data_IF_485768279833
#
_entry.id   IF_485768279833
#
_cell.length_a   1.000
_cell.length_b   1.000
_cell.length_c   1.000
_cell.angle_alpha   90.00
_cell.angle_beta   90.00
_cell.angle_gamma   90.00
#
_symmetry.space_group_name_H-M   'P 1'
#
loop_
_entity.id
_entity.type
_entity.pdbx_description
1 polymer ?
#
# COMPACT_ATOMS: atom_id res chain seq x y z
N UNK A 1 4.42 22.00 -7.96
CA UNK A 1 4.28 20.68 -7.56
C UNK A 1 3.85 20.03 -6.36
N UNK A 2 2.67 19.08 -6.67
CA UNK A 2 1.59 18.66 -5.40
C UNK A 2 2.62 17.50 -4.60
N UNK A 3 3.78 17.37 -4.44
CA UNK A 3 4.41 16.36 -4.03
C UNK A 3 4.65 15.27 -4.74
N UNK A 4 3.68 14.75 -5.92
CA UNK A 4 3.30 14.01 -6.30
C UNK A 4 4.08 13.71 -7.63
N UNK A 5 4.63 12.51 -7.74
CA UNK A 5 5.19 11.76 -9.04
C UNK A 5 4.46 10.84 -9.96
N UNK A 6 4.41 11.30 -11.42
CA UNK A 6 3.39 10.57 -12.20
C UNK A 6 4.32 8.80 -12.26
N UNK A 7 3.43 7.95 -12.70
CA UNK A 7 3.60 6.13 -12.32
C UNK A 7 3.64 6.50 -14.39
N UNK A 8 4.34 5.59 -14.91
CA UNK A 8 4.11 5.06 -16.09
C UNK A 8 3.52 3.88 -15.84
N UNK A 9 2.28 3.17 -15.93
CA UNK A 9 1.82 2.07 -16.04
C UNK A 9 1.51 0.91 -16.68
N UNK A 10 2.26 1.57 -18.43
CA UNK A 10 1.93 0.54 -19.13
C UNK A 10 2.94 0.11 -19.12
N UNK A 11 4.04 0.10 -18.44
CA UNK A 11 5.43 -0.83 -17.82
C UNK A 11 4.87 -1.61 -16.33
N UNK A 12 5.83 -2.99 -16.62
CA UNK A 12 5.75 -3.80 -15.38
C UNK A 12 6.31 -2.85 -14.30
N UNK A 13 7.66 -2.31 -14.30
CA UNK A 13 8.46 -1.17 -13.62
C UNK A 13 8.56 -0.32 -13.78
N UNK A 14 8.30 0.82 -13.76
CA UNK A 14 8.80 2.64 -14.04
C UNK A 14 9.53 2.47 -12.94
N UNK A 15 11.31 1.95 -13.84
CA UNK A 15 12.48 2.49 -13.01
C UNK A 15 12.47 4.20 -12.59
N UNK A 16 12.42 5.18 -13.39
CA UNK A 16 12.46 6.29 -12.94
C UNK A 16 11.46 6.42 -11.67
N UNK A 17 10.36 5.99 -11.22
CA UNK A 17 9.30 6.15 -10.36
C UNK A 17 9.95 5.69 -8.95
N UNK A 18 10.30 4.55 -8.84
CA UNK A 18 11.48 3.48 -8.32
C UNK A 18 11.99 4.47 -7.65
N UNK A 19 12.98 5.21 -8.11
CA UNK A 19 14.55 5.59 -8.08
C UNK A 19 14.11 7.38 -7.38
N UNK A 20 13.00 7.50 -7.77
CA UNK A 20 12.33 8.64 -7.14
C UNK A 20 11.90 8.58 -5.84
N UNK A 21 10.94 7.73 -5.65
CA UNK A 21 10.34 7.07 -4.02
C UNK A 21 11.69 6.41 -3.57
N UNK A 22 12.93 6.17 -3.60
CA UNK A 22 13.96 5.47 -2.66
C UNK A 22 14.76 7.38 -2.52
N UNK A 23 14.81 7.66 -3.54
CA UNK A 23 15.23 9.33 -3.06
C UNK A 23 14.71 9.80 -2.23
N UNK A 24 13.30 9.94 -2.10
CA UNK A 24 12.51 10.57 -1.00
C UNK A 24 13.24 10.14 0.08
N UNK A 25 12.93 9.08 0.04
CA UNK A 25 13.12 8.14 1.22
C UNK A 25 14.49 8.19 2.28
N UNK A 26 15.43 8.24 0.94
CA UNK A 26 16.68 8.21 1.71
C UNK A 26 17.28 10.02 2.17
N UNK A 27 16.26 10.80 1.86
CA UNK A 27 16.17 12.69 2.36
C UNK A 27 15.15 13.00 3.63
N UNK A 28 14.83 11.66 4.16
CA UNK A 28 13.78 11.70 4.96
C UNK A 28 12.44 11.81 4.70
N UNK A 29 11.82 11.87 3.48
CA UNK A 29 10.57 12.72 3.16
C UNK A 29 9.78 11.36 3.25
N UNK A 30 8.61 11.57 3.26
CA UNK A 30 7.22 10.40 3.97
C UNK A 30 6.96 10.50 2.42
N UNK A 31 6.82 8.99 1.76
CA UNK A 31 6.06 8.73 0.85
C UNK A 31 4.86 8.01 1.01
N UNK A 32 3.67 8.26 0.26
CA UNK A 32 2.22 7.29 0.72
C UNK A 32 2.47 6.47 -0.69
N UNK A 33 1.92 5.39 -0.60
CA UNK A 33 1.99 3.94 -1.60
C UNK A 33 0.75 3.52 -1.32
N UNK A 34 -0.11 3.30 -2.72
CA UNK A 34 -1.48 1.95 -3.11
C UNK A 34 -1.03 1.16 -3.43
N UNK A 35 -0.54 -0.26 -2.83
CA UNK A 35 0.09 -1.03 -3.31
C UNK A 35 -0.78 -2.26 -4.71
N UNK A 36 -2.33 -1.38 -4.39
CA UNK A 36 -3.14 -2.36 -5.08
C UNK A 36 -3.17 -1.90 -6.68
N UNK A 37 -2.72 -0.54 -6.38
CA UNK A 37 -2.35 0.13 -7.83
C UNK A 37 -3.30 1.18 -9.01
N UNK A 38 -5.08 0.11 -8.24
CA UNK A 38 -6.25 0.95 -8.62
C UNK A 38 -7.36 0.81 -7.25
N UNK A 39 -8.08 1.21 -7.50
CA UNK A 39 -8.99 2.03 -6.75
C UNK A 39 -10.11 0.33 -7.04
N UNK A 40 -10.30 -0.55 -5.77
CA UNK A 40 -11.34 -1.31 -5.62
C UNK A 40 -12.60 -0.90 -4.99
N UNK A 41 -13.76 -1.07 -5.63
CA UNK A 41 -14.86 -1.26 -5.11
C UNK A 41 -15.61 -1.99 -3.99
N UNK A 42 -15.09 -3.32 -4.25
CA UNK A 42 -15.04 -4.56 -3.45
C UNK A 42 -13.74 -5.08 -2.59
N UNK A 43 -13.39 -4.03 -1.81
CA UNK A 43 -13.20 -4.33 -0.79
C UNK A 43 -11.26 -4.66 -1.78
N UNK A 44 -9.98 -5.39 -0.50
CA UNK A 44 -8.49 -5.21 -0.91
C UNK A 44 -8.53 -6.58 -2.13
N UNK A 45 -7.59 -5.87 -3.60
CA UNK A 45 -7.08 -7.10 -4.48
C UNK A 45 -5.60 -6.90 -3.66
N UNK A 46 -4.89 -8.39 -4.43
CA UNK A 46 -4.01 -8.53 -4.98
C UNK A 46 -2.92 -7.58 -4.71
N UNK A 47 -1.66 -6.71 -3.90
CA UNK A 47 -1.10 -5.77 -4.15
C UNK A 47 0.32 -6.28 -4.98
N UNK A 48 0.61 -5.42 -5.69
CA UNK A 48 2.21 -5.56 -6.31
C UNK A 48 3.40 -5.41 -5.41
N UNK A 49 4.42 -6.48 -5.26
CA UNK A 49 4.87 -6.54 -4.95
C UNK A 49 6.52 -5.90 -4.77
N UNK A 50 6.22 -4.94 -5.66
CA UNK A 50 7.37 -3.86 -5.67
C UNK A 50 7.31 -2.92 -4.73
N UNK A 51 6.43 -2.23 -3.49
CA UNK A 51 6.55 -1.71 -2.59
C UNK A 51 7.62 -2.19 -1.64
N UNK A 52 7.24 -3.62 -1.58
CA UNK A 52 8.04 -4.73 -0.63
C UNK A 52 9.50 -4.80 -0.72
N UNK A 53 9.91 -4.67 -1.85
CA UNK A 53 11.12 -3.79 -2.63
C UNK A 53 11.97 -3.09 -1.91
N UNK A 54 11.01 -1.88 -2.24
CA UNK A 54 11.41 -0.53 -1.46
C UNK A 54 11.51 -0.46 -0.22
N UNK A 55 10.50 -1.48 0.48
CA UNK A 55 10.86 -1.02 1.59
C UNK A 55 11.79 -1.90 2.35
N UNK A 56 12.44 -3.39 2.10
CA UNK A 56 13.59 -3.72 1.95
C UNK A 56 15.02 -3.37 2.20
N UNK A 57 14.61 -2.48 0.68
CA UNK A 57 16.26 -1.70 0.39
C UNK A 57 15.97 -0.10 1.30
N UNK A 58 15.24 0.44 1.94
CA UNK A 58 15.62 1.03 2.24
C UNK A 58 15.49 1.12 3.59
N UNK A 59 15.04 0.11 4.27
CA UNK A 59 14.48 -0.16 5.62
C UNK A 59 13.85 1.03 6.61
N UNK A 60 13.34 1.87 5.21
CA UNK A 60 12.48 2.89 5.96
C UNK A 60 11.30 2.20 7.07
N UNK A 61 10.88 3.02 8.14
CA UNK A 61 9.64 2.67 8.78
C UNK A 61 8.18 2.56 7.95
N UNK A 62 7.14 1.47 8.02
CA UNK A 62 6.24 1.86 7.64
C UNK A 62 4.80 1.69 8.32
N UNK A 63 4.22 2.74 8.02
CA UNK A 63 3.03 3.28 8.49
C UNK A 63 1.99 2.82 7.76
N UNK A 64 1.18 1.10 8.41
CA UNK A 64 -0.06 0.95 7.43
C UNK A 64 -1.21 1.82 8.02
N UNK A 65 -1.86 2.25 7.04
CA UNK A 65 -3.08 3.35 7.01
C UNK A 65 -4.65 2.26 6.08
N UNK A 66 -5.49 2.06 6.78
CA UNK A 66 -6.96 1.56 6.30
C UNK A 66 -7.74 2.51 6.04
N UNK A 67 -8.34 2.90 5.14
CA UNK A 67 -9.58 4.25 4.55
C UNK A 67 -10.46 3.27 4.20
N UNK A 68 -11.73 3.53 4.01
CA UNK A 68 -13.05 3.38 4.05
C UNK A 68 -14.46 3.80 4.30
N UNK A 69 -15.20 4.15 3.12
CA UNK A 69 -15.99 4.74 2.97
C UNK A 69 -15.85 5.48 1.69
N UNK A 70 -15.54 5.27 0.82
CA UNK A 70 -14.88 6.00 -0.44
C UNK A 70 -15.86 5.72 -1.29
N UNK A 71 -16.68 4.66 -1.17
CA UNK A 71 -17.38 4.14 -2.36
C UNK A 71 -19.06 4.82 -2.88
N UNK A 72 -19.38 5.56 -1.40
CA UNK A 72 -19.48 6.84 -1.93
C UNK A 72 -19.29 8.01 -2.81
N UNK A 73 -18.05 8.30 -2.90
CA UNK A 73 -17.44 9.32 -3.10
C UNK A 73 -17.24 9.21 -5.32
N UNK A 74 -17.60 7.63 -5.51
CA UNK A 74 -17.19 7.66 -7.29
C UNK A 74 -18.45 7.99 -8.05
N UNK A 75 -19.63 8.06 -7.69
CA UNK A 75 -20.51 8.90 -8.61
C UNK A 75 -19.87 9.99 -9.53
N UNK A 76 -20.56 10.40 -10.66
CA UNK A 76 -20.06 11.48 -11.12
C UNK A 76 -20.91 12.57 -10.62
N UNK A 77 -22.08 12.51 -10.44
CA UNK A 77 -22.93 13.58 -9.58
C UNK A 77 -22.65 14.06 -8.28
N UNK A 78 -21.53 13.31 -7.50
CA UNK A 78 -21.46 13.61 -6.17
C UNK A 78 -20.23 14.29 -6.11
N UNK A 79 -19.27 14.53 -7.28
CA UNK A 79 -18.30 15.76 -7.49
C UNK A 79 -18.87 17.13 -6.55
N UNK A 80 -20.26 17.44 -7.03
CA UNK A 80 -20.56 18.48 -6.68
C UNK A 80 -21.58 18.52 -5.23
N UNK A 81 -21.53 17.29 -4.66
CA UNK A 81 -21.88 16.92 -3.30
C UNK A 81 -21.33 16.09 -2.76
N UNK A 82 -20.07 16.22 -1.94
CA UNK A 82 -19.55 14.75 -1.32
C UNK A 82 -20.36 14.60 0.00
N UNK A 83 -21.21 13.78 -0.02
CA UNK A 83 -21.49 13.17 1.24
C UNK A 83 -21.15 11.71 1.12
N UNK A 84 -20.00 11.48 2.63
CA UNK A 84 -19.97 10.44 2.27
C UNK A 84 -19.14 10.35 3.95
N UNK A 85 -18.69 9.73 4.88
CA UNK A 85 -17.83 9.22 5.93
C UNK A 85 -16.67 8.67 5.30
N UNK A 86 -15.53 9.68 5.57
CA UNK A 86 -14.68 8.92 5.26
C UNK A 86 -13.89 8.29 6.74
N UNK A 87 -13.87 6.92 6.72
CA UNK A 87 -13.32 6.66 7.97
C UNK A 87 -11.36 6.42 8.18
N UNK A 88 -10.29 6.68 8.47
CA UNK A 88 -8.99 6.50 8.67
C UNK A 88 -8.94 5.64 9.73
N UNK A 89 -8.10 4.54 9.78
CA UNK A 89 -7.52 3.72 10.65
C UNK A 89 -6.06 3.67 10.57
N UNK A 90 -5.43 4.42 11.50
CA UNK A 90 -3.74 4.49 11.54
C UNK A 90 -3.58 3.72 12.61
N UNK A 91 -2.67 2.15 11.39
CA UNK A 91 -2.17 1.32 12.49
C UNK A 91 -0.37 1.57 13.43
N UNK A 92 0.24 0.84 14.01
CA UNK A 92 1.45 1.14 14.49
C UNK A 92 2.57 0.98 13.46
N UNK A 93 3.48 1.79 13.56
CA UNK A 93 4.56 1.73 12.85
C UNK A 93 5.37 0.44 12.96
N UNK A 94 6.08 -0.02 11.93
CA UNK A 94 6.54 -1.08 12.22
C UNK A 94 8.13 -1.52 10.91
N UNK A 95 8.78 -1.67 11.19
CA UNK A 95 10.13 -2.12 10.04
C UNK A 95 10.16 -3.55 9.78
N UNK A 96 10.47 -4.27 8.42
CA UNK A 96 10.78 -4.88 8.02
C UNK A 96 12.11 -5.81 8.25
N UNK A 97 12.38 -6.71 8.81
CA UNK A 97 13.49 -6.88 9.38
C UNK A 97 14.59 -7.60 8.27
N UNK A 98 15.86 -7.39 8.48
CA UNK A 98 16.85 -7.26 7.09
C UNK A 98 16.88 -8.82 6.88
N UNK A 99 17.43 -8.83 5.85
CA UNK A 99 17.34 -10.01 5.07
C UNK A 99 19.02 -10.17 4.39
N UNK A 100 19.72 -11.58 5.01
CA UNK A 100 20.81 -11.52 4.48
C UNK A 100 20.98 -12.20 2.55
N UNK A 101 21.75 -11.21 2.17
CA UNK A 101 21.73 -11.18 0.71
C UNK A 101 20.45 -11.05 0.02
N UNK A 102 20.35 -11.18 -1.51
CA UNK A 102 19.29 -10.76 -2.30
C UNK A 102 18.28 -11.44 -1.88
N UNK A 103 16.92 -10.89 -1.65
CA UNK A 103 15.71 -11.41 -1.22
C UNK A 103 15.79 -11.92 -2.98
N UNK A 104 14.79 -13.17 -2.54
CA UNK A 104 14.31 -13.79 -4.13
C UNK A 104 12.31 -13.03 -4.17
N UNK A 105 11.66 -13.51 -5.29
CA UNK A 105 10.76 -13.35 -5.57
C UNK A 105 10.20 -13.67 -4.67
N UNK A 106 10.11 -14.92 -4.26
CA UNK A 106 8.67 -15.06 -3.23
C UNK A 106 9.08 -14.27 -1.73
N UNK A 107 10.10 -14.70 -1.15
CA UNK A 107 10.52 -13.30 0.20
C UNK A 107 9.75 -12.27 0.23
N UNK A 108 9.56 -11.32 -1.26
CA UNK A 108 9.45 -9.95 -1.63
C UNK A 108 7.90 -10.12 -1.51
N UNK A 109 7.42 -11.09 -2.47
CA UNK A 109 5.91 -11.62 -2.41
C UNK A 109 5.43 -11.84 -0.91
N UNK A 110 6.36 -12.50 0.01
CA UNK A 110 5.75 -12.50 1.55
C UNK A 110 5.95 -11.51 2.43
N UNK A 111 6.75 -10.68 2.34
CA UNK A 111 6.40 -9.29 2.81
C UNK A 111 5.75 -8.68 2.41
N UNK A 112 5.53 -8.34 0.85
CA UNK A 112 4.07 -7.31 0.39
C UNK A 112 2.73 -7.75 1.38
N UNK A 113 2.71 -9.58 1.29
CA UNK A 113 1.32 -10.36 1.98
C UNK A 113 1.58 -9.73 3.19
N UNK A 114 2.70 -9.96 4.02
CA UNK A 114 2.50 -9.33 5.77
C UNK A 114 2.28 -7.74 5.68
N UNK A 115 2.75 -6.97 4.92
CA UNK A 115 2.17 -5.37 4.86
C UNK A 115 0.93 -5.76 4.84
N UNK A 116 0.27 -5.99 3.57
CA UNK A 116 -1.20 -6.00 3.30
C UNK A 116 -2.01 -6.59 4.45
N UNK A 117 -1.66 -7.61 5.01
CA UNK A 117 -2.06 -8.41 6.30
C UNK A 117 -2.55 -7.33 7.35
N UNK A 118 -1.31 -6.25 7.63
CA UNK A 118 -1.49 -5.10 8.71
C UNK A 118 -2.29 -4.55 8.00
N UNK A 119 -2.54 -3.86 6.90
CA UNK A 119 -3.37 -2.93 6.48
C UNK A 119 -4.61 -3.66 7.10
N UNK A 120 -5.13 -4.66 6.32
CA UNK A 120 -6.12 -5.67 6.20
C UNK A 120 -6.88 -5.41 8.01
N UNK A 121 -5.88 -5.71 8.80
CA UNK A 121 -6.50 -5.87 10.55
C UNK A 121 -6.92 -4.24 10.38
N UNK A 122 -6.75 -3.13 9.88
CA UNK A 122 -7.14 -1.93 10.00
C UNK A 122 -8.50 -1.36 9.46
N UNK A 123 -8.97 -2.81 8.76
CA UNK A 123 -10.56 -2.40 8.03
C UNK A 123 -11.34 -3.96 8.71
N UNK A 124 -12.52 -3.25 8.33
CA UNK A 124 -13.87 -4.04 8.59
C UNK A 124 -13.10 -4.98 7.69
N UNK A 125 -13.96 -6.43 8.28
CA UNK A 125 -13.88 -7.46 7.43
C UNK A 125 -14.30 -7.47 6.16
N UNK A 126 -16.04 -6.90 5.41
CA UNK A 126 -15.75 -6.77 4.42
C UNK A 126 -15.14 -5.82 3.22
N UNK A 127 -14.00 -5.46 3.94
CA UNK A 127 -13.24 -4.82 3.09
C UNK A 127 -11.65 -5.48 2.99
N UNK A 128 -11.67 -6.35 3.76
CA UNK A 128 -10.39 -6.99 3.55
C UNK A 128 -9.83 -8.43 2.16
N UNK A 129 -11.20 -8.38 1.55
CA UNK A 129 -10.90 -8.94 0.38
C UNK A 129 -10.02 -10.53 0.34
N UNK A 130 -8.67 -10.37 -0.68
CA UNK A 130 -8.17 -11.16 -0.90
C UNK A 130 -7.39 -11.22 0.67
N UNK A 131 -7.33 -10.41 1.62
CA UNK A 131 -6.53 -10.61 3.16
C UNK A 131 -7.09 -11.17 3.99
N UNK A 132 -8.91 -11.41 4.05
CA UNK A 132 -9.82 -11.41 4.64
C UNK A 132 -9.43 -12.75 5.53
N UNK A 133 -9.06 -13.64 4.90
CA UNK A 133 -8.42 -15.02 5.43
C UNK A 133 -7.07 -14.79 6.52
N UNK A 134 -7.58 -15.07 8.04
CA UNK A 134 -6.65 -14.91 9.49
C UNK A 134 -5.54 -16.42 8.92
N UNK A 135 -4.25 -16.61 8.88
CA UNK A 135 -3.41 -17.43 9.20
C UNK A 135 -3.73 -17.88 10.28
N UNK A 136 -3.81 -18.63 11.00
CA UNK A 136 -4.10 -19.41 12.29
C UNK A 136 -2.41 -19.18 12.38
N UNK A 137 -2.05 -18.57 13.69
CA UNK A 137 -0.60 -18.63 14.01
C UNK A 137 -0.33 -19.82 14.29
N UNK A 138 0.30 -20.68 13.69
CA UNK A 138 0.81 -22.15 14.62
C UNK A 138 2.16 -21.53 14.98
#
# INVERSE_FOLDING_TARGET
SYGAFPLDRDKDMDIRAYRWVINQLNKGQPVVLFPEGTRSPNGMIKAKSGFAQIALHTQAPILPVGITGTESMGSWGRVFFPTGRLKINVGRVFSLPDVQGKPNKEIIDSFADMIMERVAQLLPESYRGVYGHQREAT
#
